data_IF_454049514650
#
_entry.id   IF_454049514650
#
_cell.length_a   1.000
_cell.length_b   1.000
_cell.length_c   1.000
_cell.angle_alpha   90.00
_cell.angle_beta   90.00
_cell.angle_gamma   90.00
#
_symmetry.space_group_name_H-M   'P 1'
#
loop_
_entity.id
_entity.type
_entity.pdbx_description
1 polymer ?
#
# COMPACT_ATOMS: atom_id res chain seq x y z
N UNK A 1 -10.55 -26.44 -0.80
CA UNK A 1 -11.75 -26.04 -0.53
C UNK A 1 -12.18 -24.83 -1.54
N UNK A 2 -13.03 -24.21 -1.93
CA UNK A 2 -13.49 -22.93 -3.18
C UNK A 2 -12.86 -21.68 -2.15
N UNK A 3 -11.58 -21.28 -2.72
CA UNK A 3 -11.04 -19.85 -2.10
C UNK A 3 -12.47 -19.03 -2.40
N UNK A 4 -13.16 -18.83 -3.43
CA UNK A 4 -14.01 -17.85 -2.98
C UNK A 4 -15.24 -18.24 -2.08
N UNK A 5 -15.45 -19.40 -1.75
CA UNK A 5 -16.24 -19.34 -0.83
C UNK A 5 -15.60 -18.95 0.67
N UNK A 6 -14.65 -18.87 0.95
CA UNK A 6 -13.71 -18.59 1.79
C UNK A 6 -13.62 -17.23 1.93
N UNK A 7 -13.47 -16.38 0.88
CA UNK A 7 -13.19 -14.67 0.57
C UNK A 7 -14.69 -14.00 1.12
N UNK A 8 -15.57 -14.85 0.47
CA UNK A 8 -16.99 -14.29 1.21
C UNK A 8 -17.07 -13.93 2.68
N UNK A 9 -16.99 -15.37 3.10
CA UNK A 9 -17.56 -16.00 4.48
C UNK A 9 -15.99 -14.71 5.43
N UNK A 10 -15.03 -14.48 5.17
CA UNK A 10 -13.94 -13.46 5.34
C UNK A 10 -14.44 -11.96 5.62
N UNK A 11 -15.38 -11.50 4.16
CA UNK A 11 -15.55 -10.24 4.06
C UNK A 11 -16.60 -9.72 4.85
N UNK A 12 -17.73 -11.02 5.19
CA UNK A 12 -19.00 -10.66 5.92
C UNK A 12 -18.03 -10.99 7.49
N UNK A 13 -16.99 -11.68 7.62
CA UNK A 13 -16.33 -11.52 8.97
C UNK A 13 -15.62 -10.16 9.44
N UNK A 14 -15.52 -9.56 8.96
CA UNK A 14 -14.46 -8.55 8.81
C UNK A 14 -14.96 -7.29 7.78
N UNK A 15 -16.57 -7.18 7.65
CA UNK A 15 -17.47 -6.35 7.43
C UNK A 15 -17.03 -4.43 7.72
N UNK A 16 -16.63 -4.39 8.86
CA UNK A 16 -16.37 -2.89 9.05
C UNK A 16 -15.11 -2.66 9.21
N UNK A 17 -14.22 -3.51 8.74
CA UNK A 17 -12.45 -2.97 8.37
C UNK A 17 -12.94 -2.97 6.72
N UNK A 18 -13.81 -4.01 5.94
CA UNK A 18 -13.86 -3.09 4.68
C UNK A 18 -14.38 -1.15 4.03
N UNK A 19 -15.27 -1.45 5.70
CA UNK A 19 -16.33 -0.31 5.55
C UNK A 19 -15.38 0.86 5.56
N UNK A 20 -14.07 0.76 6.67
CA UNK A 20 -13.32 1.52 6.95
C UNK A 20 -12.45 1.76 5.51
N UNK A 21 -11.67 0.48 5.49
CA UNK A 21 -11.05 0.87 3.78
C UNK A 21 -11.66 1.57 2.79
N UNK A 22 -13.22 1.18 2.72
CA UNK A 22 -13.61 1.46 1.28
C UNK A 22 -14.06 3.67 1.81
N UNK A 23 -13.86 3.83 2.97
CA UNK A 23 -14.17 5.07 3.23
C UNK A 23 -12.93 6.19 3.42
N UNK A 24 -11.92 5.28 3.84
CA UNK A 24 -10.53 5.84 4.29
C UNK A 24 -9.57 5.79 2.56
N UNK A 25 -10.01 4.96 2.14
CA UNK A 25 -8.83 4.88 0.56
C UNK A 25 -9.70 4.71 -0.82
N UNK A 26 -9.41 5.49 -1.73
CA UNK A 26 -9.84 5.28 -2.79
C UNK A 26 -8.96 3.95 -3.70
N UNK A 27 -9.80 3.13 -3.41
CA UNK A 27 -9.89 1.64 -4.53
C UNK A 27 -9.65 1.80 -6.00
N UNK A 28 -8.99 1.81 -6.61
CA UNK A 28 -9.01 2.51 -8.59
C UNK A 28 -10.90 1.51 -9.03
N UNK A 29 -10.92 2.18 -9.79
CA UNK A 29 -11.85 1.86 -10.58
C UNK A 29 -11.98 0.22 -11.75
N UNK A 30 -13.08 -0.17 -11.17
CA UNK A 30 -12.90 -1.85 -11.89
C UNK A 30 -12.10 -2.55 -11.32
N UNK A 31 -11.37 -2.32 -10.14
CA UNK A 31 -10.47 -3.66 -9.24
C UNK A 31 -11.97 -3.99 -8.50
N UNK A 32 -11.45 -5.42 -8.60
CA UNK A 32 -12.43 -6.38 -7.95
C UNK A 32 -11.84 -6.95 -6.77
N UNK A 33 -12.42 -7.13 -5.48
CA UNK A 33 -11.65 -8.23 -4.94
C UNK A 33 -11.53 -9.42 -5.21
N UNK A 34 -10.31 -9.63 -5.28
CA UNK A 34 -9.27 -10.94 -5.68
C UNK A 34 -9.08 -12.03 -4.31
N UNK A 35 -8.84 -11.52 -3.19
CA UNK A 35 -8.30 -12.25 -2.17
C UNK A 35 -8.34 -11.47 -0.84
N UNK A 36 -8.23 -12.32 0.09
CA UNK A 36 -8.31 -11.83 1.50
C UNK A 36 -7.39 -13.30 2.23
N UNK A 37 -6.09 -12.61 2.93
CA UNK A 37 -5.59 -13.19 3.81
C UNK A 37 -5.46 -12.58 5.60
N UNK A 38 -6.19 -13.57 6.12
CA UNK A 38 -6.28 -13.42 8.16
C UNK A 38 -5.47 -14.74 8.83
N UNK A 39 -4.61 -15.17 8.01
CA UNK A 39 -3.47 -15.87 9.02
C UNK A 39 -2.46 -15.40 8.83
N UNK A 40 -1.84 -14.02 8.75
CA UNK A 40 -0.94 -13.66 8.98
C UNK A 40 -0.39 -12.24 10.14
N UNK A 41 0.47 -11.97 9.90
CA UNK A 41 1.07 -11.02 11.47
C UNK A 41 1.83 -10.23 10.79
N UNK A 42 1.95 -8.72 11.45
CA UNK A 42 3.16 -7.85 10.81
C UNK A 42 3.42 -6.85 12.64
N UNK A 43 5.09 -7.74 12.72
CA UNK A 43 5.18 -7.15 13.95
C UNK A 43 4.27 -7.69 15.21
N UNK A 44 4.10 -9.19 15.01
CA UNK A 44 3.72 -10.04 15.78
C UNK A 44 2.15 -9.64 15.95
N UNK A 45 1.19 -8.66 15.59
CA UNK A 45 0.21 -8.21 15.32
C UNK A 45 -0.74 -9.08 14.56
N UNK A 46 -1.79 -9.45 14.96
CA UNK A 46 -2.91 -10.00 13.66
C UNK A 46 -3.29 -8.91 12.83
N UNK A 47 -2.56 -9.56 11.58
CA UNK A 47 -2.92 -8.68 10.27
C UNK A 47 -3.97 -8.96 8.71
N UNK A 48 -5.06 -8.50 8.62
CA UNK A 48 -5.75 -8.71 7.48
C UNK A 48 -4.91 -8.08 6.29
N UNK A 49 -4.35 -8.91 5.17
CA UNK A 49 -4.31 -8.56 3.73
C UNK A 49 -5.56 -8.04 2.70
N UNK A 50 -6.00 -7.31 2.27
CA UNK A 50 -7.32 -7.54 1.14
C UNK A 50 -6.65 -6.82 -0.07
N UNK A 51 -6.60 -7.80 -1.06
CA UNK A 51 -6.33 -7.65 -2.18
C UNK A 51 -7.17 -7.42 -3.50
N UNK A 52 -7.16 -6.64 -4.28
CA UNK A 52 -7.96 -6.09 -5.52
C UNK A 52 -7.21 -6.26 -6.44
N UNK A 53 -7.64 -6.32 -7.56
CA UNK A 53 -7.18 -6.27 -9.00
C UNK A 53 -8.10 -6.23 -10.10
N UNK A 54 -7.89 -5.55 -11.40
CA UNK A 54 -8.67 -5.19 -12.41
C UNK A 54 -9.13 -6.57 -12.94
N UNK A 55 -10.44 -6.73 -13.78
CA UNK A 55 -10.67 -8.24 -14.33
C UNK A 55 -9.33 -8.83 -15.58
N UNK A 56 -8.68 -7.28 -16.02
CA UNK A 56 -7.73 -7.58 -17.08
C UNK A 56 -6.62 -8.57 -16.68
N UNK A 57 -6.00 -8.45 -15.03
CA UNK A 57 -4.71 -8.77 -14.50
C UNK A 57 -5.29 -10.38 -14.70
N UNK A 58 -4.22 -10.91 -15.24
CA UNK A 58 -3.89 -12.36 -15.73
C UNK A 58 -3.52 -13.43 -14.22
N UNK A 59 -2.54 -12.51 -13.24
CA UNK A 59 -1.36 -13.05 -12.63
C UNK A 59 -1.97 -12.45 -11.12
N UNK A 60 -2.07 -13.56 -10.39
CA UNK A 60 -1.83 -13.20 -8.92
C UNK A 60 -1.13 -12.02 -8.17
N UNK A 61 0.16 -12.57 -8.65
CA UNK A 61 1.32 -11.17 -8.19
C UNK A 61 2.08 -10.87 -9.35
N UNK A 62 2.71 -10.33 -9.15
CA UNK A 62 3.44 -8.66 -9.62
C UNK A 62 3.15 -7.63 -11.31
N UNK A 63 1.20 -8.64 -11.59
CA UNK A 63 0.27 -7.80 -11.99
C UNK A 63 -0.27 -6.44 -11.54
N UNK A 64 -1.34 -5.74 -11.72
CA UNK A 64 -1.98 -4.43 -11.32
C UNK A 64 -2.79 -5.01 -10.38
N UNK A 65 -2.39 -3.82 -8.82
CA UNK A 65 -3.79 -4.29 -7.57
C UNK A 65 -3.12 -3.19 -6.76
N UNK A 66 -4.62 -3.46 -5.94
CA UNK A 66 -4.66 -2.80 -5.18
C UNK A 66 -4.51 -3.20 -3.59
N UNK A 67 -3.80 -3.29 -3.08
CA UNK A 67 -3.29 -4.17 -1.36
C UNK A 67 -3.26 -2.93 -0.44
N UNK A 68 -4.04 -3.46 0.76
CA UNK A 68 -3.75 -2.97 1.71
C UNK A 68 -4.09 -3.97 2.97
N UNK A 69 -3.05 -3.55 4.07
CA UNK A 69 -2.85 -4.60 5.15
C UNK A 69 -3.44 -3.53 6.23
N UNK A 70 -4.16 -4.18 7.35
CA UNK A 70 -4.91 -3.55 8.20
C UNK A 70 -4.70 -4.53 9.82
N UNK A 71 -4.67 -3.80 10.61
CA UNK A 71 -4.50 -4.63 12.04
C UNK A 71 -5.41 -4.67 12.44
N UNK A 72 -5.84 -6.28 13.19
CA UNK A 72 -7.38 -6.51 12.84
C UNK A 72 -7.93 -6.25 14.44
N UNK A 73 -7.05 -6.26 15.31
CA UNK A 73 -7.16 -5.54 16.93
C UNK A 73 -8.18 -4.41 17.13
N UNK A 74 -7.39 -3.27 16.69
CA UNK A 74 -7.56 -1.87 16.37
C UNK A 74 -7.92 -1.11 14.90
N UNK A 75 -8.03 -2.34 13.99
CA UNK A 75 -8.96 -1.89 12.62
C UNK A 75 -7.71 -0.45 11.96
N UNK A 76 -6.60 -0.37 12.60
CA UNK A 76 -5.23 0.25 12.06
C UNK A 76 -5.04 -0.03 10.62
N UNK A 77 -5.48 0.81 9.98
CA UNK A 77 -4.57 0.61 8.32
C UNK A 77 -3.38 0.75 8.46
N UNK A 78 -2.43 -0.13 8.53
CA UNK A 78 -0.89 -0.25 8.69
C UNK A 78 -0.18 0.40 7.46
N UNK A 79 -1.06 -0.19 5.71
CA UNK A 79 -0.86 0.39 4.58
C UNK A 79 -1.52 0.01 3.56
N UNK A 80 -1.16 0.31 2.57
CA UNK A 80 -1.58 -0.36 1.38
C UNK A 80 -0.67 0.36 0.00
N UNK A 81 -0.77 -0.08 -1.18
CA UNK A 81 -0.08 0.03 -2.15
C UNK A 81 -0.76 -0.02 -3.23
N UNK A 82 -0.90 0.48 -4.72
CA UNK A 82 -1.68 0.73 -5.65
C UNK A 82 -0.85 0.42 -7.19
N UNK A 83 -0.44 -0.64 -7.48
CA UNK A 83 0.27 -1.23 -8.16
C UNK A 83 -0.43 -0.75 -9.95
N UNK A 84 -0.13 0.21 -10.34
CA UNK A 84 -0.96 0.34 -11.80
C UNK A 84 -0.18 1.33 -12.46
N UNK A 85 -0.28 1.03 -13.86
CA UNK A 85 0.59 1.46 -14.96
C UNK A 85 -0.06 2.79 -15.34
N UNK A 86 -1.17 3.77 -14.42
CA UNK A 86 -1.23 4.85 -14.81
C UNK A 86 0.20 5.61 -14.25
N UNK A 87 0.93 5.06 -13.23
CA UNK A 87 1.97 5.56 -12.73
C UNK A 87 2.89 5.28 -13.87
N UNK A 88 3.10 4.95 -14.48
CA UNK A 88 4.57 5.06 -15.74
C UNK A 88 4.55 6.22 -16.14
N UNK A 89 5.95 7.18 -16.53
CA UNK A 89 5.99 7.87 -16.64
C UNK A 89 6.50 7.81 -18.46
N UNK A 90 5.67 7.47 -19.16
CA UNK A 90 5.49 7.77 -20.50
C UNK A 90 5.21 9.23 -20.87
N UNK A 91 5.51 9.88 -21.97
CA UNK A 91 5.12 10.99 -22.68
C UNK A 91 5.28 12.00 -22.19
N UNK A 92 6.39 11.85 -21.13
CA UNK A 92 7.62 12.87 -20.79
C UNK A 92 6.83 13.72 -19.78
N UNK A 93 5.86 12.82 -18.80
CA UNK A 93 5.34 13.07 -17.72
C UNK A 93 6.76 13.10 -16.70
N UNK A 94 6.56 14.68 -15.65
CA UNK A 94 7.84 14.28 -14.63
C UNK A 94 7.29 14.31 -13.54
N UNK A 95 7.93 13.69 -12.46
CA UNK A 95 7.38 13.32 -11.06
C UNK A 95 7.09 14.81 -10.45
N UNK A 96 6.23 14.99 -9.24
CA UNK A 96 5.78 16.31 -8.98
C UNK A 96 7.42 16.45 -8.12
N UNK A 97 7.57 18.08 -8.07
CA UNK A 97 8.31 18.28 -6.85
C UNK A 97 8.45 17.89 -5.27
N UNK A 98 9.58 18.07 -5.16
CA UNK A 98 10.10 18.09 -3.33
C UNK A 98 8.96 18.23 -2.56
N UNK A 99 8.65 20.02 -3.04
CA UNK A 99 7.41 20.37 -2.43
C UNK A 99 5.80 20.30 -2.28
N UNK A 100 5.35 19.86 -3.64
CA UNK A 100 4.26 18.96 -4.28
C UNK A 100 4.19 17.74 -3.52
N UNK A 101 5.50 17.02 -3.15
CA UNK A 101 5.18 15.74 -2.93
C UNK A 101 4.98 15.75 -1.27
N UNK A 102 5.59 16.83 -0.51
CA UNK A 102 5.24 16.73 0.80
C UNK A 102 4.49 17.69 1.40
N UNK A 103 3.33 18.99 0.43
CA UNK A 103 1.93 18.40 0.44
C UNK A 103 0.99 17.81 0.49
N UNK A 104 0.59 16.74 -0.78
CA UNK A 104 0.39 15.69 -0.71
C UNK A 104 0.09 14.76 0.53
N UNK A 105 1.49 14.21 0.82
CA UNK A 105 1.84 13.59 1.99
C UNK A 105 1.03 13.54 3.05
N UNK A 106 1.48 15.26 3.38
CA UNK A 106 0.46 16.10 4.48
C UNK A 106 -0.79 15.68 4.53
N UNK A 107 -1.56 16.44 3.40
CA UNK A 107 -3.04 16.41 3.32
C UNK A 107 -3.85 14.73 3.21
N UNK A 108 -2.76 13.67 2.56
CA UNK A 108 -3.04 12.40 3.07
C UNK A 108 -3.21 11.92 4.56
N UNK A 109 -1.53 12.14 5.10
CA UNK A 109 -1.46 11.38 6.24
C UNK A 109 -2.24 11.93 7.32
N UNK A 110 -2.98 13.67 6.62
CA UNK A 110 -3.83 14.46 7.99
C UNK A 110 -5.32 14.08 7.56
N UNK A 111 -5.33 13.45 6.82
CA UNK A 111 -6.75 12.67 6.67
C UNK A 111 -6.83 11.42 6.90
N UNK A 112 -6.24 10.54 6.88
CA UNK A 112 -5.88 9.36 7.12
C UNK A 112 -6.24 8.96 8.82
N UNK A 113 -5.11 9.88 9.48
CA UNK A 113 -5.17 10.15 10.47
C UNK A 113 -4.84 11.48 11.06
N UNK A 114 -5.36 12.74 11.75
CA UNK A 114 -5.35 13.89 12.29
C UNK A 114 -4.48 13.87 13.52
N UNK A 115 -3.75 15.00 13.49
CA UNK A 115 -2.19 14.93 14.30
C UNK A 115 -0.89 13.95 14.03
N UNK A 116 -1.22 12.90 13.18
CA UNK A 116 -0.07 11.87 12.68
C UNK A 116 0.85 12.55 11.93
N UNK A 117 1.01 13.85 10.79
CA UNK A 117 1.53 13.91 10.01
C UNK A 117 2.36 14.95 10.95
N UNK A 118 2.81 16.03 12.15
CA UNK A 118 2.83 16.72 13.22
C UNK A 118 3.93 16.17 13.87
N UNK A 119 3.72 14.52 14.07
CA UNK A 119 4.50 13.68 14.64
C UNK A 119 5.82 13.14 14.06
N UNK A 120 5.73 13.19 12.49
CA UNK A 120 6.81 12.39 12.01
C UNK A 120 8.18 13.52 11.87
N UNK A 121 9.18 13.51 11.65
CA UNK A 121 10.43 14.26 11.23
C UNK A 121 10.66 13.42 9.50
N UNK A 122 10.41 14.15 8.94
CA UNK A 122 11.03 14.12 7.21
C UNK A 122 12.45 13.54 7.33
N UNK A 123 12.89 12.19 6.74
CA UNK A 123 14.07 12.13 6.40
C UNK A 123 14.71 12.45 4.66
N UNK A 124 14.14 12.34 3.93
CA UNK A 124 14.15 12.73 2.73
C UNK A 124 12.56 11.86 1.86
N UNK A 125 12.65 13.34 0.64
CA UNK A 125 12.09 13.01 -0.36
C UNK A 125 13.00 12.69 -2.01
N UNK A 126 12.52 11.67 -2.37
CA UNK A 126 13.45 10.70 -3.55
C UNK A 126 12.22 9.97 -4.58
N UNK A 127 12.64 9.67 -5.81
CA UNK A 127 12.70 9.33 -6.61
C UNK A 127 12.32 7.24 -6.20
N UNK A 128 11.32 6.68 -6.33
CA UNK A 128 11.16 5.78 -5.78
C UNK A 128 10.41 4.80 -7.33
N UNK A 129 10.74 3.96 -7.31
CA UNK A 129 10.59 2.80 -8.41
C UNK A 129 9.58 1.29 -7.85
N UNK A 130 8.84 0.90 -8.78
CA UNK A 130 8.25 -0.15 -8.82
C UNK A 130 8.33 -1.10 -10.33
N UNK A 131 8.32 -2.30 -10.21
CA UNK A 131 7.75 -3.17 -11.11
C UNK A 131 6.86 -4.07 -11.81
N UNK A 132 5.99 -3.84 -11.92
CA UNK A 132 4.71 -4.54 -12.88
C UNK A 132 4.72 -5.74 -13.83
N UNK A 133 3.99 -6.25 -13.94
CA UNK A 133 3.95 -7.52 -15.18
C UNK A 133 2.67 -6.96 -15.76
N UNK A 134 2.64 -6.58 -17.59
CA UNK A 134 1.25 -5.99 -18.33
C UNK A 134 1.54 -7.04 -19.28
N UNK A 135 0.71 -7.87 -19.92
CA UNK A 135 0.72 -8.85 -20.81
C UNK A 135 1.95 -9.46 -21.27
N UNK A 136 2.33 -10.02 -19.97
CA UNK A 136 4.04 -10.63 -19.75
C UNK A 136 5.21 -9.57 -20.01
N UNK A 137 4.85 -8.39 -20.26
CA UNK A 137 6.22 -7.25 -20.23
C UNK A 137 6.06 -6.40 -18.90
N UNK A 138 7.94 -6.25 -18.42
CA UNK A 138 7.83 -5.51 -18.01
C UNK A 138 7.73 -3.60 -17.91
N UNK A 139 7.11 -3.57 -16.90
CA UNK A 139 6.76 -1.95 -16.90
C UNK A 139 7.45 -1.16 -15.54
N UNK A 140 7.74 -0.17 -15.91
CA UNK A 140 8.47 0.87 -14.37
C UNK A 140 7.22 1.33 -13.94
N UNK A 141 6.64 1.93 -12.50
CA UNK A 141 6.18 2.85 -12.72
C UNK A 141 6.76 3.35 -11.36
N UNK A 142 6.22 5.27 -11.04
CA UNK A 142 7.43 5.56 -10.62
C UNK A 142 6.53 6.75 -9.57
N UNK A 143 7.20 7.02 -8.34
CA UNK A 143 6.58 8.17 -7.42
C UNK A 143 7.59 8.69 -6.77
N UNK A 144 7.06 9.78 -6.14
CA UNK A 144 8.08 11.05 -5.35
C UNK A 144 8.13 9.81 -3.51
N UNK A 145 8.71 9.79 -3.48
CA UNK A 145 8.99 8.94 -1.87
C UNK A 145 9.24 9.90 -1.27
N UNK A 146 7.95 10.07 0.22
CA UNK A 146 8.23 10.91 1.41
C UNK A 146 8.78 9.83 2.79
N UNK A 147 9.78 10.08 3.01
CA UNK A 147 9.85 8.95 3.44
C UNK A 147 10.28 9.65 5.22
N UNK A 148 9.62 9.04 6.21
CA UNK A 148 10.30 9.59 7.25
C UNK A 148 10.25 8.55 8.97
N UNK A 149 10.92 9.38 9.78
CA UNK A 149 10.61 9.01 11.08
C UNK A 149 9.86 9.11 12.07
N UNK A 150 8.98 8.27 12.70
CA UNK A 150 8.57 8.62 13.95
C UNK A 150 8.95 8.16 15.56
N UNK A 151 9.56 9.47 16.21
CA UNK A 151 10.11 8.96 17.50
C UNK A 151 9.33 8.57 18.66
N UNK A 152 8.50 8.78 18.56
CA UNK A 152 7.35 8.04 20.01
C UNK A 152 7.26 6.56 19.68
N UNK A 153 7.41 5.49 18.63
CA UNK A 153 7.61 4.73 18.39
C UNK A 153 8.56 4.10 17.56
N UNK A 154 9.71 4.79 17.28
CA UNK A 154 11.19 4.45 16.56
C UNK A 154 10.98 3.79 15.71
N UNK A 155 10.14 3.64 14.91
CA UNK A 155 9.70 3.53 13.50
C UNK A 155 9.80 4.37 12.99
N UNK A 156 9.28 3.60 11.35
CA UNK A 156 9.72 4.64 9.99
C UNK A 156 8.13 4.31 9.31
N UNK A 157 7.57 5.68 8.68
CA UNK A 157 6.08 5.68 7.95
C UNK A 157 6.94 6.34 6.71
N UNK A 158 6.49 5.77 5.28
CA UNK A 158 6.55 6.62 3.90
C UNK A 158 5.19 7.07 3.22
N UNK A 159 5.26 7.46 2.43
CA UNK A 159 4.00 7.66 1.08
C UNK A 159 4.97 8.15 -0.43
N UNK A 160 4.03 7.05 -0.72
CA UNK A 160 4.90 7.16 -2.39
C UNK A 160 3.85 8.04 -3.32
N UNK A 161 4.49 9.33 -4.16
CA UNK A 161 3.09 10.22 -4.71
C UNK A 161 3.90 10.00 -6.04
N UNK A 162 2.42 9.67 -6.96
CA UNK A 162 2.42 9.40 -8.21
C UNK A 162 2.74 10.91 -9.26
N UNK A 163 3.29 10.74 -10.26
CA UNK A 163 3.08 11.94 -11.27
C UNK A 163 1.61 12.53 -11.36
N UNK A 164 0.69 12.11 -11.48
CA UNK A 164 -0.38 12.29 -10.93
C UNK A 164 -1.29 12.73 -9.76
N UNK A 165 -0.46 13.08 -8.62
CA UNK A 165 -1.01 13.42 -7.13
C UNK A 165 -1.59 12.02 -6.41
N UNK A 166 -1.79 11.13 -6.95
CA UNK A 166 -2.24 10.07 -6.40
C UNK A 166 -0.93 9.17 -5.49
N UNK A 167 -1.71 8.55 -4.16
CA UNK A 167 -0.48 8.03 -3.46
C UNK A 167 -0.35 6.74 -4.16
N UNK A 168 0.58 6.05 -4.45
CA UNK A 168 1.24 4.90 -4.87
C UNK A 168 1.26 3.98 -3.99
N UNK A 169 1.79 4.08 -2.95
CA UNK A 169 2.14 3.54 -1.46
C UNK A 169 1.85 4.13 -0.51
N UNK A 170 1.26 3.54 0.44
CA UNK A 170 1.54 4.34 1.56
C UNK A 170 1.97 2.89 2.73
N UNK A 171 2.85 3.03 3.71
CA UNK A 171 2.91 2.08 4.95
C UNK A 171 3.39 3.05 6.20
N UNK A 172 2.93 2.26 7.18
CA UNK A 172 3.94 2.86 8.81
C UNK A 172 3.84 1.55 9.28
N UNK A 173 4.85 2.01 10.60
CA UNK A 173 4.98 1.14 11.61
C UNK A 173 6.04 -0.07 11.12
N UNK A 174 6.88 0.75 10.13
CA UNK A 174 8.02 -0.01 9.59
C UNK A 174 9.35 -0.45 10.24
N UNK A 175 9.57 -1.30 11.31
CA UNK A 175 10.60 -1.60 12.14
C UNK A 175 12.10 -1.87 11.26
N UNK A 176 13.24 -1.35 11.60
CA UNK A 176 14.56 -1.10 10.97
C UNK A 176 15.66 -1.76 12.18
N UNK A 177 16.41 -2.85 12.23
CA UNK A 177 17.35 -2.93 12.95
C UNK A 177 18.34 -3.76 12.02
N UNK A 178 19.17 -2.23 11.55
CA UNK A 178 20.23 -2.94 10.10
C UNK A 178 19.76 -2.81 8.92
N UNK A 179 18.68 -3.78 9.07
CA UNK A 179 17.38 -3.56 7.95
C UNK A 179 15.96 -3.84 8.49
N UNK A 180 15.47 -3.31 7.02
CA UNK A 180 13.96 -4.47 7.19
C UNK A 180 13.48 -5.45 8.37
N UNK A 181 13.00 -5.43 9.13
CA UNK A 181 12.66 -6.63 10.03
C UNK A 181 10.66 -6.96 9.93
N UNK A 182 10.87 -5.56 9.67
CA UNK A 182 8.60 -5.56 9.42
C UNK A 182 8.23 -6.62 8.28
N UNK A 183 7.57 -7.18 8.10
CA UNK A 183 6.80 -8.24 6.83
C UNK A 183 6.73 -6.98 6.15
N UNK A 184 6.94 -7.61 4.93
CA UNK A 184 6.52 -6.61 3.30
C UNK A 184 5.32 -7.54 2.72
N UNK A 185 3.98 -7.52 4.00
CA UNK A 185 3.13 -7.95 2.71
C UNK A 185 2.45 -7.62 1.66
N UNK A 186 2.75 -6.26 1.59
CA UNK A 186 2.21 -5.52 0.39
C UNK A 186 3.41 -5.69 -0.69
N UNK A 187 4.51 -6.42 -0.65
CA UNK A 187 5.58 -6.43 -1.60
C UNK A 187 5.12 -7.92 -2.46
N UNK A 188 4.96 -7.82 -3.66
CA UNK A 188 4.62 -9.10 -4.12
C UNK A 188 5.84 -10.04 -4.12
N UNK A 189 6.91 -9.52 -4.23
CA UNK A 189 8.21 -10.79 -4.59
C UNK A 189 8.22 -11.31 -2.54
N UNK A 190 7.76 -10.67 -1.42
CA UNK A 190 7.51 -11.19 -0.33
C UNK A 190 6.64 -12.37 -0.12
N UNK A 191 5.68 -11.83 -0.88
CA UNK A 191 4.41 -12.74 -0.79
C UNK A 191 5.05 -14.09 -1.91
N UNK A 192 5.33 -14.44 -2.68
CA UNK A 192 5.69 -14.74 -3.53
C UNK A 192 6.63 -16.28 -2.55
N UNK A 193 7.58 -15.77 -2.00
CA UNK A 193 8.10 -16.24 -1.16
C UNK A 193 7.68 -17.12 0.05
N UNK A 194 6.64 -17.12 0.66
CA UNK A 194 5.61 -17.64 1.36
C UNK A 194 4.82 -18.59 0.77
N UNK A 195 4.40 -18.81 -0.47
CA UNK A 195 3.90 -20.12 -1.12
C UNK A 195 4.85 -20.81 -1.99
#
# INVERSE_FOLDING_TARGET
>A
MNTQTNSLDLKKQYSDIFKLVEQTLEIPEGYKLASIKDTIQQNGKPVLLIRYTPESNKTDLYGEHFSVTVEKETNYILGFTNMNRKFNLIDNKLLLTHEETEQIAKDFLTRLEPGYFEKLENLWIDQHDEEIIINDKKMTISGMKYKCYLPETENYTWVIVGSDGDIVTFERGIIWVNSRVTEKWLHDSYLDEQF
#
